data_IF_822243864224
#
_entry.id   IF_822243864224
#
_cell.length_a   1.000
_cell.length_b   1.000
_cell.length_c   1.000
_cell.angle_alpha   90.00
_cell.angle_beta   90.00
_cell.angle_gamma   90.00
#
_symmetry.space_group_name_H-M   'P 1'
#
loop_
_entity.id
_entity.type
_entity.pdbx_description
1 polymer ?
#
# COMPACT_ATOMS: atom_id res chain seq x y z
N UNK A 1 22.15 -21.15 -9.15
CA UNK A 1 21.45 -20.21 -8.19
C UNK A 1 20.37 -20.51 -7.48
N UNK A 2 20.25 -19.95 -6.38
CA UNK A 2 19.27 -20.44 -4.92
C UNK A 2 18.23 -19.70 -5.77
N UNK A 3 17.03 -20.31 -5.34
CA UNK A 3 15.53 -19.91 -5.65
C UNK A 3 15.32 -18.43 -4.64
N UNK A 4 14.51 -17.85 -5.89
CA UNK A 4 14.16 -16.62 -4.71
C UNK A 4 13.17 -16.90 -3.83
N UNK A 5 13.04 -16.17 -2.73
CA UNK A 5 12.41 -16.31 -1.63
C UNK A 5 11.19 -15.67 -2.12
N UNK A 6 10.53 -16.64 -1.98
CA UNK A 6 8.78 -16.25 -2.33
C UNK A 6 8.37 -15.66 -0.84
N UNK A 7 7.27 -14.80 -1.00
CA UNK A 7 6.82 -13.52 -0.14
C UNK A 7 5.15 -13.84 -0.76
N UNK A 8 4.23 -14.46 0.55
CA UNK A 8 2.87 -14.61 0.01
C UNK A 8 2.32 -13.60 1.00
N UNK A 9 1.22 -12.25 0.28
CA UNK A 9 0.60 -11.20 0.61
C UNK A 9 -0.38 -11.50 -0.14
N UNK A 10 -1.72 -10.96 1.20
CA UNK A 10 -2.96 -10.84 1.10
C UNK A 10 -2.98 -9.45 0.83
N UNK A 11 -3.86 -8.77 0.01
CA UNK A 11 -4.42 -7.40 0.20
C UNK A 11 -5.70 -6.98 0.59
N UNK A 12 -6.00 -6.55 1.57
CA UNK A 12 -7.27 -6.63 2.41
C UNK A 12 -8.13 -4.77 2.19
N UNK A 13 -8.74 -4.57 1.45
CA UNK A 13 -8.99 -3.18 1.39
C UNK A 13 -10.30 -2.47 -0.03
N UNK A 14 -9.93 -1.98 -0.70
CA UNK A 14 -10.92 -1.19 -1.60
C UNK A 14 -10.48 -0.92 -2.83
N UNK A 15 -11.02 0.81 -3.29
CA UNK A 15 -10.20 0.93 -4.32
C UNK A 15 -9.24 1.76 -4.41
N UNK A 16 -8.68 2.00 -3.21
CA UNK A 16 -7.27 2.50 -2.80
C UNK A 16 -6.12 1.46 -2.97
N UNK A 17 -6.76 0.08 -3.05
CA UNK A 17 -5.61 -1.19 -3.13
C UNK A 17 -5.92 -1.25 -4.68
N UNK A 18 -6.62 -1.96 -5.20
CA UNK A 18 -6.92 -2.52 -6.49
C UNK A 18 -6.78 -1.47 -7.56
N UNK A 19 -6.96 -0.25 -7.93
CA UNK A 19 -7.17 0.39 -8.55
C UNK A 19 -5.58 0.74 -9.32
N UNK A 20 -5.52 0.75 -10.83
CA UNK A 20 -4.86 0.81 -11.67
C UNK A 20 -3.23 -0.46 -11.47
N UNK A 21 -4.24 -1.66 -11.26
CA UNK A 21 -3.46 -2.79 -10.24
C UNK A 21 -2.49 -2.77 -9.45
N UNK A 22 -2.09 -1.58 -8.90
CA UNK A 22 -1.04 -1.94 -7.72
C UNK A 22 -0.75 -3.06 -7.15
N UNK A 23 -1.45 -4.00 -6.68
CA UNK A 23 -0.69 -5.44 -6.09
C UNK A 23 0.03 -5.51 -7.05
N UNK A 24 -0.39 -5.64 -8.76
CA UNK A 24 0.09 -6.57 -9.45
C UNK A 24 1.77 -5.11 -10.07
N UNK A 25 1.73 -4.47 -10.16
CA UNK A 25 2.71 -3.30 -10.07
C UNK A 25 4.07 -3.84 -9.01
N UNK A 26 3.44 -3.68 -8.25
CA UNK A 26 4.34 -4.59 -7.42
C UNK A 26 4.96 -5.94 -7.44
N UNK A 27 4.36 -6.90 -8.00
CA UNK A 27 4.85 -8.07 -8.48
C UNK A 27 5.62 -8.02 -9.34
N UNK A 28 5.36 -6.56 -10.73
CA UNK A 28 6.49 -6.58 -11.65
C UNK A 28 7.58 -6.36 -11.33
N UNK A 29 7.74 -4.99 -10.31
CA UNK A 29 8.49 -4.24 -9.85
C UNK A 29 9.56 -5.22 -9.51
N UNK A 30 9.05 -6.66 -8.66
CA UNK A 30 9.82 -7.37 -7.84
C UNK A 30 10.86 -8.36 -8.31
N UNK A 31 9.79 -8.84 -9.38
CA UNK A 31 10.36 -9.69 -10.56
C UNK A 31 11.18 -9.11 -11.64
N UNK A 32 11.38 -7.31 -11.84
CA UNK A 32 12.07 -6.71 -12.36
C UNK A 32 13.52 -6.73 -12.02
N UNK A 33 13.67 -6.15 -10.61
CA UNK A 33 14.56 -6.01 -9.68
C UNK A 33 15.62 -6.78 -9.11
N UNK A 34 15.08 -8.46 -9.30
CA UNK A 34 15.87 -9.83 -9.48
C UNK A 34 16.43 -9.53 -8.04
N UNK A 35 16.39 -8.83 -7.43
CA UNK A 35 16.86 -9.27 -5.62
C UNK A 35 16.90 -10.61 -4.90
N UNK A 36 16.77 -11.22 -5.36
CA UNK A 36 16.33 -12.66 -4.66
C UNK A 36 14.95 -13.05 -4.40
N UNK A 37 13.58 -12.07 -4.64
CA UNK A 37 12.86 -12.31 -4.43
C UNK A 37 11.76 -12.50 -5.07
N UNK A 38 10.17 -13.78 -4.82
CA UNK A 38 9.35 -13.49 -6.01
C UNK A 38 7.57 -13.54 -4.55
N UNK A 39 6.97 -12.46 -5.29
CA UNK A 39 5.87 -12.36 -4.89
C UNK A 39 4.46 -13.46 -5.14
N UNK A 40 3.28 -13.90 -4.35
CA UNK A 40 2.49 -14.14 -4.37
C UNK A 40 1.25 -13.37 -4.24
N UNK A 41 0.42 -12.80 -4.83
CA UNK A 41 -0.33 -11.79 -3.98
C UNK A 41 -1.96 -12.15 -4.38
N UNK A 42 -2.51 -11.81 -3.87
CA UNK A 42 -4.00 -12.20 -3.14
C UNK A 42 -4.62 -10.83 -2.99
N UNK A 43 -5.89 -10.84 -3.50
CA UNK A 43 -6.29 -9.34 -2.52
C UNK A 43 -7.98 -9.60 -2.15
N UNK A 44 -8.50 -9.47 -1.49
CA UNK A 44 -9.70 -9.08 -1.02
C UNK A 44 -10.08 -7.91 -0.85
N UNK A 45 -11.31 -6.85 -1.98
CA UNK A 45 -11.19 -6.07 -2.40
C UNK A 45 -13.06 -5.62 -2.49
N UNK A 46 -13.29 -4.60 -2.14
CA UNK A 46 -14.79 -4.25 -2.17
C UNK A 46 -14.74 -2.87 -2.70
N UNK A 47 -15.87 -2.37 -3.65
CA UNK A 47 -16.20 -1.13 -3.66
C UNK A 47 -16.36 0.04 -2.55
N UNK A 48 -15.18 1.01 -2.01
CA UNK A 48 -15.48 1.45 -0.83
C UNK A 48 -15.56 1.03 0.53
N UNK A 49 -15.19 -0.10 0.53
CA UNK A 49 -15.32 -0.87 1.98
C UNK A 49 -14.12 -0.15 2.96
N UNK A 50 -15.34 -0.48 4.06
CA UNK A 50 -14.04 -0.72 5.39
C UNK A 50 -13.90 -1.75 5.77
N UNK A 51 -12.43 -1.31 7.41
CA UNK A 51 -12.17 -2.62 7.66
C UNK A 51 -13.26 -3.25 8.39
N UNK A 52 -14.39 -2.48 8.39
CA UNK A 52 -15.27 -3.00 9.25
C UNK A 52 -16.15 -4.02 8.52
N UNK A 53 -16.43 -3.78 7.68
CA UNK A 53 -17.12 -4.34 6.54
C UNK A 53 -16.18 -5.69 6.18
N UNK A 54 -15.16 -5.97 6.21
CA UNK A 54 -14.08 -7.17 5.68
C UNK A 54 -14.18 -8.07 7.13
N UNK A 55 -14.18 -6.99 8.37
CA UNK A 55 -14.64 -8.00 9.81
C UNK A 55 -16.11 -9.13 9.68
N UNK A 56 -16.66 -8.36 9.05
CA UNK A 56 -18.05 -8.96 8.85
C UNK A 56 -18.38 -10.07 7.51
N UNK A 57 -17.42 -9.85 6.32
CA UNK A 57 -17.28 -10.49 5.61
C UNK A 57 -16.69 -12.08 5.80
N UNK A 58 -17.68 -13.01 5.54
CA UNK A 58 -17.01 -14.50 5.79
C UNK A 58 -15.76 -14.82 5.04
N UNK A 59 -15.94 -14.24 3.72
CA UNK A 59 -14.81 -14.63 2.32
C UNK A 59 -13.67 -13.93 2.92
N UNK A 60 -13.69 -12.66 3.31
CA UNK A 60 -12.38 -12.19 3.76
C UNK A 60 -11.84 -12.62 5.19
N UNK A 61 -12.33 -13.06 5.73
CA UNK A 61 -11.82 -13.90 7.00
C UNK A 61 -11.51 -15.32 6.70
N UNK A 62 -12.23 -16.10 5.90
CA UNK A 62 -12.11 -17.35 5.71
C UNK A 62 -10.31 -17.13 4.74
N UNK A 63 -10.28 -15.99 4.20
CA UNK A 63 -9.28 -16.02 2.73
C UNK A 63 -7.67 -15.94 4.04
N UNK A 64 -8.06 -14.98 5.18
CA UNK A 64 -6.89 -14.68 5.87
C UNK A 64 -5.99 -16.06 6.32
N UNK A 65 -7.77 -17.27 6.99
CA UNK A 65 -7.38 -18.96 7.37
C UNK A 65 -6.59 -19.69 5.78
N UNK A 66 -6.90 -19.09 4.96
CA UNK A 66 -6.64 -20.59 3.86
C UNK A 66 -5.11 -20.69 3.36
N UNK A 67 -4.08 -19.73 3.96
CA UNK A 67 -2.73 -19.41 3.51
C UNK A 67 -2.06 -19.35 4.34
N UNK A 68 -0.77 -19.83 4.46
CA UNK A 68 0.42 -19.45 5.33
C UNK A 68 0.93 -17.71 4.59
N UNK A 69 0.20 -16.68 4.80
CA UNK A 69 0.73 -15.49 4.70
C UNK A 69 1.44 -15.45 5.70
N UNK A 70 2.80 -14.13 4.73
CA UNK A 70 3.63 -13.62 5.14
C UNK A 70 3.80 -12.43 5.75
N UNK A 71 2.39 -11.66 4.68
CA UNK A 71 2.08 -10.53 5.34
C UNK A 71 0.65 -10.48 4.66
N UNK A 72 -0.31 -9.65 5.64
CA UNK A 72 -1.42 -9.08 5.54
C UNK A 72 -1.41 -7.51 5.34
N UNK A 73 -2.11 -7.21 4.36
CA UNK A 73 -2.00 -6.25 4.14
C UNK A 73 -3.50 -5.47 4.59
N UNK A 74 -4.06 -4.40 5.35
CA UNK A 74 -5.09 -3.91 5.95
C UNK A 74 -5.19 -2.58 5.43
N UNK A 75 -5.92 -1.95 4.94
CA UNK A 75 -6.64 -0.92 4.06
C UNK A 75 -7.79 -0.30 4.21
N UNK A 76 -7.86 0.89 5.61
CA UNK A 76 -9.27 1.53 6.06
C UNK A 76 -9.82 1.85 4.66
N UNK A 77 -11.23 2.41 4.44
CA UNK A 77 -11.89 3.34 3.74
C UNK A 77 -11.15 4.38 3.75
N UNK A 78 -10.71 5.20 2.69
CA UNK A 78 -10.13 6.41 2.36
C UNK A 78 -10.34 7.60 3.87
N UNK A 79 -11.43 8.44 3.72
CA UNK A 79 -11.66 9.23 4.75
C UNK A 79 -11.89 8.79 6.57
N UNK A 80 -12.11 7.33 6.16
CA UNK A 80 -12.50 6.49 7.96
C UNK A 80 -11.50 7.04 8.66
N UNK A 81 -9.89 6.98 8.87
CA UNK A 81 -8.98 7.24 9.70
C UNK A 81 -9.77 8.96 10.38
N UNK A 82 -10.14 9.46 9.53
CA UNK A 82 -10.65 10.87 10.17
C UNK A 82 -12.23 10.74 10.42
N UNK A 83 -13.49 10.09 9.98
CA UNK A 83 -14.52 10.53 10.08
C UNK A 83 -14.96 9.24 10.97
N UNK A 84 -14.11 8.07 11.11
CA UNK A 84 -14.66 6.90 11.91
C UNK A 84 -13.46 6.25 12.62
N UNK A 85 -12.32 7.25 13.42
CA UNK A 85 -11.46 6.33 13.93
C UNK A 85 -11.71 5.93 14.78
N UNK A 86 -12.77 5.72 15.58
CA UNK A 86 -12.87 4.42 16.80
C UNK A 86 -13.25 3.17 15.94
N UNK A 87 -13.93 3.13 15.06
CA UNK A 87 -13.98 1.94 13.97
C UNK A 87 -12.92 1.41 13.30
N UNK A 88 -11.91 2.21 12.85
CA UNK A 88 -11.00 1.94 12.23
C UNK A 88 -9.95 1.15 13.20
N UNK A 89 -9.64 1.75 14.31
CA UNK A 89 -9.09 1.38 15.81
C UNK A 89 -9.83 0.06 16.13
N UNK A 90 -10.73 -0.05 16.17
CA UNK A 90 -11.35 -1.72 16.53
C UNK A 90 -11.06 -2.35 15.65
N UNK A 91 -11.73 -2.41 14.26
CA UNK A 91 -11.33 -3.41 13.56
C UNK A 91 -10.35 -3.89 13.00
N UNK A 92 -9.43 -2.71 12.76
CA UNK A 92 -7.65 -3.48 12.77
C UNK A 92 -7.32 -4.42 13.64
N UNK A 93 -7.90 -4.06 15.13
CA UNK A 93 -7.35 -4.76 16.19
C UNK A 93 -8.32 -6.22 15.86
N UNK A 94 -8.98 -6.70 15.59
CA UNK A 94 -9.91 -7.41 15.32
C UNK A 94 -9.52 -8.20 14.48
N UNK A 95 -8.88 -7.79 13.06
CA UNK A 95 -8.60 -8.19 11.84
C UNK A 95 -6.91 -8.65 12.35
N UNK A 96 -6.54 -7.74 13.20
CA UNK A 96 -4.82 -8.52 13.40
C UNK A 96 -4.75 -9.50 14.29
N UNK A 97 -5.92 -9.84 15.32
CA UNK A 97 -5.51 -10.65 16.03
C UNK A 97 -6.10 -12.08 15.24
N UNK A 98 -6.75 -12.06 14.24
CA UNK A 98 -7.04 -13.30 13.34
C UNK A 98 -5.79 -13.50 12.73
N UNK A 99 -4.82 -12.15 12.07
CA UNK A 99 -3.86 -12.38 10.95
C UNK A 99 -2.91 -13.52 11.64
N UNK A 100 -2.52 -12.65 13.13
CA UNK A 100 -1.10 -13.04 13.80
C UNK A 100 -1.57 -14.70 14.26
N UNK A 101 -2.85 -15.32 14.48
CA UNK A 101 -3.36 -16.34 15.04
C UNK A 101 -2.93 -17.32 13.66
N UNK A 102 -2.67 -17.17 12.36
CA UNK A 102 -1.87 -17.77 11.39
C UNK A 102 -0.48 -17.28 11.21
N UNK A 103 0.08 -16.82 12.39
CA UNK A 103 1.67 -16.68 11.80
C UNK A 103 1.83 -15.51 11.07
N UNK A 104 1.16 -14.94 10.25
CA UNK A 104 1.30 -13.74 9.39
C UNK A 104 1.44 -12.31 10.09
N UNK A 105 2.07 -11.49 9.57
CA UNK A 105 2.46 -10.19 9.86
C UNK A 105 1.20 -9.23 9.31
N UNK A 106 0.59 -8.65 10.35
CA UNK A 106 0.04 -7.16 9.46
C UNK A 106 0.90 -6.07 8.80
N UNK A 107 0.27 -5.77 8.14
CA UNK A 107 0.70 -4.44 7.06
C UNK A 107 0.13 -3.52 7.16
N UNK A 108 -0.28 -2.32 7.74
CA UNK A 108 -0.97 -1.17 7.47
C UNK A 108 -0.87 -0.08 5.96
N UNK A 109 -1.78 -0.43 5.49
CA UNK A 109 -1.53 0.60 4.07
C UNK A 109 -2.09 1.70 4.27
N UNK A 110 -1.19 3.05 5.09
CA UNK A 110 -1.43 4.04 5.19
C UNK A 110 -2.50 5.15 3.72
N UNK A 111 -3.50 5.04 3.32
CA UNK A 111 -3.57 5.87 1.90
C UNK A 111 -3.46 7.55 2.44
N UNK A 112 -3.86 8.12 1.34
CA UNK A 112 -3.34 9.79 1.19
C UNK A 112 -5.00 10.33 1.09
N UNK A 113 -5.12 11.23 1.50
CA UNK A 113 -5.68 12.87 1.64
C UNK A 113 -6.44 13.28 0.18
N UNK A 114 -7.81 13.46 0.18
CA UNK A 114 -8.41 13.74 -1.25
C UNK A 114 -7.67 15.22 -1.58
N UNK A 115 -7.27 15.41 -2.97
CA UNK A 115 -6.86 16.65 -3.23
C UNK A 115 -7.19 18.19 -2.91
N UNK A 116 -8.60 18.20 -2.57
CA UNK A 116 -8.97 19.26 -1.99
C UNK A 116 -9.04 19.40 -0.24
N UNK A 117 -8.38 18.59 0.01
CA UNK A 117 -8.43 18.46 1.68
C UNK A 117 -6.52 17.96 1.53
N UNK A 118 -5.68 18.26 1.21
CA UNK A 118 -4.68 17.69 1.69
C UNK A 118 -3.88 17.86 2.69
N UNK A 119 -4.15 19.55 3.63
CA UNK A 119 -4.03 19.48 4.82
C UNK A 119 -4.42 18.45 5.58
N UNK A 120 -5.32 17.81 5.88
CA UNK A 120 -5.98 16.64 6.20
C UNK A 120 -4.66 14.89 6.45
N UNK A 121 -3.78 15.46 5.96
CA UNK A 121 -2.46 13.93 5.27
C UNK A 121 -2.10 14.22 6.87
N UNK A 122 -2.13 14.74 7.38
CA UNK A 122 -1.08 14.65 9.04
C UNK A 122 -2.01 13.60 9.70
N UNK A 123 -3.11 14.02 9.67
CA UNK A 123 -4.37 13.73 10.85
C UNK A 123 -4.53 12.26 10.80
N UNK A 124 -4.46 11.84 9.32
CA UNK A 124 -4.54 10.50 8.29
C UNK A 124 -3.58 9.41 9.23
N UNK A 125 -2.50 10.77 8.62
CA UNK A 125 -1.12 9.52 9.06
C UNK A 125 -1.28 9.42 10.76
N UNK A 126 -1.04 10.26 11.51
CA UNK A 126 -1.31 9.75 13.06
C UNK A 126 -2.11 9.00 13.52
N UNK A 127 -3.11 9.25 12.79
CA UNK A 127 -4.42 8.21 13.23
C UNK A 127 -4.28 6.25 12.96
N UNK A 128 -3.69 6.37 11.53
CA UNK A 128 -2.21 4.85 11.28
C UNK A 128 -1.05 4.28 12.01
N UNK A 129 -0.87 5.57 12.40
CA UNK A 129 0.32 5.34 13.46
C UNK A 129 0.28 4.72 14.68
N UNK A 130 -0.82 5.72 15.13
CA UNK A 130 -1.50 5.20 16.34
C UNK A 130 -2.17 3.60 16.44
N UNK A 131 -2.69 2.99 15.57
CA UNK A 131 -3.41 1.90 15.43
C UNK A 131 -1.92 0.94 15.11
N UNK A 132 -1.06 1.49 14.10
CA UNK A 132 0.44 0.44 14.07
C UNK A 132 0.63 0.25 14.76
N UNK A 133 1.56 1.28 15.98
CA UNK A 133 1.68 1.08 17.52
C UNK A 133 1.02 0.18 18.07
N UNK A 134 0.12 0.18 18.15
CA UNK A 134 -1.01 -0.28 19.16
C UNK A 134 -0.76 -1.68 18.74
N UNK A 135 -1.36 -2.38 17.54
CA UNK A 135 -1.20 -3.58 17.29
C UNK A 135 0.17 -4.17 16.69
N UNK A 136 0.92 -3.50 17.08
CA UNK A 136 2.85 -3.96 16.60
C UNK A 136 2.59 -4.06 14.88
N UNK A 137 1.90 -3.64 14.15
CA UNK A 137 1.87 -3.62 12.83
C UNK A 137 2.99 -2.89 12.52
N UNK A 138 3.59 -3.25 10.87
CA UNK A 138 4.26 -2.68 9.89
C UNK A 138 3.66 -1.53 9.50
N UNK A 139 3.81 -0.29 9.09
CA UNK A 139 3.22 0.94 9.03
C UNK A 139 3.84 1.07 7.18
N UNK A 140 2.84 0.96 6.09
CA UNK A 140 2.96 1.67 4.99
C UNK A 140 3.01 2.85 4.54
N UNK A 141 3.94 3.86 4.71
CA UNK A 141 3.56 5.45 4.68
C UNK A 141 3.22 5.74 3.11
N UNK A 142 2.65 5.36 2.15
CA UNK A 142 2.17 5.77 1.05
C UNK A 142 1.59 7.46 1.10
N UNK A 143 0.69 7.42 2.01
CA UNK A 143 -0.10 9.00 2.05
C UNK A 143 0.97 9.89 2.18
N UNK A 144 1.94 9.63 3.15
CA UNK A 144 3.24 10.42 3.35
C UNK A 144 4.14 10.86 2.58
N UNK A 145 4.89 9.74 1.14
CA UNK A 145 5.30 9.74 0.32
C UNK A 145 4.35 10.87 -0.34
N UNK A 146 3.23 10.39 -0.92
CA UNK A 146 2.29 11.74 -1.68
C UNK A 146 2.23 12.81 -1.37
N UNK A 147 2.23 12.97 0.34
CA UNK A 147 2.43 14.15 1.20
C UNK A 147 3.81 14.89 0.31
N UNK A 148 5.22 14.25 0.55
CA UNK A 148 6.31 14.74 0.29
C UNK A 148 6.88 14.91 -1.34
N UNK A 149 6.17 14.44 -1.87
CA UNK A 149 5.82 14.44 -3.49
C UNK A 149 5.35 15.95 -4.05
N UNK A 150 4.25 16.57 -3.06
CA UNK A 150 3.56 17.46 -3.48
C UNK A 150 4.40 18.46 -2.55
N UNK A 151 5.05 18.18 -1.78
CA UNK A 151 5.65 19.76 -1.16
C UNK A 151 7.09 20.06 -2.36
N UNK A 152 7.52 19.27 -2.43
CA UNK A 152 8.78 19.15 -3.43
C UNK A 152 8.41 19.75 -5.02
N UNK A 153 7.04 19.13 -5.65
CA UNK A 153 6.54 19.30 -6.81
C UNK A 153 5.52 19.27 -6.55
N UNK A 154 4.89 20.55 -6.52
CA UNK A 154 3.42 20.89 -5.92
C UNK A 154 2.39 20.98 -7.49
N UNK A 155 2.82 20.47 -8.67
CA UNK A 155 2.25 20.53 -9.79
C UNK A 155 2.25 19.09 -10.30
N UNK A 156 2.99 17.84 -9.27
CA UNK A 156 2.92 16.56 -9.95
C UNK A 156 1.26 16.29 -9.48
N UNK A 157 0.83 15.23 -10.99
CA UNK A 157 -0.75 14.53 -10.52
C UNK A 157 -0.32 13.20 -9.84
N UNK A 158 -0.68 13.23 -8.76
CA UNK A 158 -0.96 11.56 -8.45
C UNK A 158 -2.60 10.85 -8.31
N UNK A 159 -3.03 11.59 -8.15
CA UNK A 159 -4.35 11.71 -8.50
C UNK A 159 -4.96 12.13 -9.25
N UNK A 160 -6.57 10.63 -9.66
CA UNK A 160 -7.21 10.52 -10.95
C UNK A 160 -8.23 12.43 -11.09
N UNK A 161 -8.87 12.53 -12.02
CA UNK A 161 -9.83 13.40 -12.69
C UNK A 161 -10.74 13.46 -11.31
N UNK A 162 -11.00 12.48 -10.46
CA UNK A 162 -11.54 12.43 -9.29
C UNK A 162 -11.10 13.16 -7.98
N UNK A 163 -10.25 13.54 -8.14
CA UNK A 163 -9.37 14.07 -6.84
C UNK A 163 -9.16 13.21 -6.02
N UNK A 164 -9.49 12.03 -5.59
CA UNK A 164 -9.73 11.06 -4.97
C UNK A 164 -9.09 9.71 -4.77
N UNK A 165 -9.19 9.15 -6.22
CA UNK A 165 -8.60 7.85 -6.30
C UNK A 165 -7.09 8.33 -7.09
N UNK A 166 -6.00 7.24 -7.05
CA UNK A 166 -4.54 7.03 -7.41
C UNK A 166 -5.05 7.14 -9.15
N UNK A 167 -4.45 7.88 -9.73
CA UNK A 167 -3.85 7.34 -11.15
C UNK A 167 -2.74 6.79 -11.13
N UNK A 168 -2.02 6.32 -12.55
CA UNK A 168 -1.33 5.44 -12.56
C UNK A 168 0.17 5.98 -12.07
N UNK A 169 0.26 6.52 -11.70
CA UNK A 169 1.78 6.98 -10.90
C UNK A 169 1.19 7.40 -9.72
N UNK A 170 0.56 7.76 -9.05
CA UNK A 170 -0.41 8.03 -7.45
C UNK A 170 0.26 5.66 -7.33
N UNK A 171 -0.52 4.81 -8.11
CA UNK A 171 -0.11 3.56 -7.89
C UNK A 171 1.02 3.57 -8.04
N UNK A 172 2.02 3.77 -8.74
CA UNK A 172 2.93 3.29 -9.26
C UNK A 172 3.99 3.71 -7.74
N UNK A 173 3.72 4.89 -7.08
CA UNK A 173 4.43 5.28 -6.10
C UNK A 173 3.91 4.53 -4.73
N UNK A 174 3.27 4.41 -4.69
CA UNK A 174 2.38 3.24 -3.47
C UNK A 174 2.92 1.81 -3.95
N UNK A 175 3.16 1.20 -5.18
CA UNK A 175 3.71 -0.14 -4.75
C UNK A 175 5.67 -0.07 -4.67
N UNK A 176 6.03 1.51 -5.12
CA UNK A 176 7.74 1.64 -4.77
C UNK A 176 7.70 1.39 -3.28
N UNK A 177 6.75 1.76 -2.24
CA UNK A 177 6.66 2.13 -0.88
C UNK A 177 6.54 0.51 -0.39
N UNK A 178 5.63 -0.30 -1.16
CA UNK A 178 5.45 -1.79 -1.05
C UNK A 178 6.78 -2.13 -0.68
N UNK A 179 7.48 -2.04 -2.06
CA UNK A 179 8.92 -2.77 -2.67
C UNK A 179 9.68 -2.61 -1.35
N UNK A 180 10.25 -1.36 -1.01
CA UNK A 180 10.89 -1.13 -0.05
C UNK A 180 10.57 -1.78 1.38
N UNK A 181 9.02 -1.86 1.77
CA UNK A 181 8.98 -2.29 3.17
C UNK A 181 9.03 -3.69 2.67
N UNK A 182 8.74 -4.88 1.80
CA UNK A 182 8.81 -6.22 1.82
C UNK A 182 9.99 -6.44 0.97
N UNK A 183 11.13 -6.05 0.57
CA UNK A 183 12.54 -6.55 0.06
C UNK A 183 13.28 -5.79 0.50
N UNK A 184 13.07 -4.87 1.51
CA UNK A 184 14.07 -4.09 2.65
C UNK A 184 15.51 -3.45 1.29
N UNK A 185 15.11 -3.01 -0.45
CA UNK A 185 15.90 -2.70 -0.92
C UNK A 185 15.56 -0.98 -1.85
N UNK A 186 16.60 -0.50 -2.09
CA UNK A 186 16.14 1.00 -2.90
C UNK A 186 15.59 0.47 -3.94
N UNK A 187 14.32 1.54 -4.27
CA UNK A 187 13.71 1.37 -5.24
C UNK A 187 14.41 1.64 -6.82
N UNK A 188 15.07 2.80 -6.97
CA UNK A 188 16.12 3.37 -7.67
C UNK A 188 16.13 2.80 -8.78
N UNK A 189 16.48 1.22 -8.53
CA UNK A 189 16.85 0.21 -9.85
C UNK A 189 15.76 -0.16 -10.75
N UNK A 190 13.94 0.51 -10.34
CA UNK A 190 13.17 -0.47 -10.65
C UNK A 190 12.74 0.20 -11.58
N UNK A 191 11.95 -0.81 -12.47
CA UNK A 191 11.67 0.23 -14.20
C UNK A 191 10.62 1.24 -13.62
N UNK A 192 10.85 2.27 -14.75
CA UNK A 192 9.76 3.71 -15.05
C UNK A 192 8.72 2.79 -15.88
N UNK A 193 8.82 2.00 -16.61
CA UNK A 193 8.14 1.37 -17.23
C UNK A 193 7.57 0.28 -17.28
N UNK A 194 6.15 -0.09 -16.78
CA UNK A 194 5.46 -1.12 -16.62
C UNK A 194 4.45 -1.43 -17.42
N UNK A 195 4.21 -3.11 -17.68
CA UNK A 195 3.73 -3.72 -18.26
C UNK A 195 2.16 -4.30 -17.59
N UNK A 196 0.94 -4.59 -17.33
CA UNK A 196 0.37 -5.45 -16.96
C UNK A 196 -0.50 -6.24 -17.51
N UNK A 197 -0.44 -7.28 -18.27
CA UNK A 197 -1.20 -8.23 -18.71
C UNK A 197 -1.32 -7.33 -20.22
N UNK A 198 0.13 -7.36 -20.73
CA UNK A 198 0.14 -6.50 -22.22
C UNK A 198 0.01 -5.20 -22.40
N UNK A 199 -0.37 -4.51 -21.66
CA UNK A 199 -0.80 -2.90 -21.62
C UNK A 199 -0.09 -1.93 -20.98
N UNK A 200 0.55 -1.33 -21.33
CA UNK A 200 1.59 -0.09 -20.60
C UNK A 200 0.18 0.30 -19.69
N UNK A 201 0.95 0.38 -18.45
CA UNK A 201 0.43 1.02 -17.24
C UNK A 201 0.63 1.91 -16.66
N UNK A 202 1.99 2.27 -16.94
CA UNK A 202 2.72 3.05 -16.30
C UNK A 202 3.89 3.19 -17.03
N UNK A 203 4.32 4.44 -17.90
CA UNK A 203 5.21 4.81 -18.68
C UNK A 203 5.79 6.08 -18.45
N UNK A 204 7.22 6.59 -17.39
CA UNK A 204 7.40 7.85 -16.63
C UNK A 204 8.83 8.05 -17.48
N UNK A 205 8.99 9.52 -17.17
CA UNK A 205 10.45 9.50 -17.98
C UNK A 205 11.26 9.25 -16.55
N UNK A 206 12.48 8.86 -16.57
CA UNK A 206 13.50 8.44 -15.97
C UNK A 206 13.81 9.14 -14.66
N UNK A 207 13.55 10.82 -14.81
CA UNK A 207 14.43 11.44 -13.86
C UNK A 207 12.99 11.49 -13.05
N UNK A 208 12.06 11.40 -13.84
CA UNK A 208 10.33 11.63 -12.63
C UNK A 208 10.34 10.49 -11.76
N UNK A 209 10.72 9.17 -12.81
CA UNK A 209 10.47 7.60 -11.85
C UNK A 209 11.57 7.35 -10.45
N UNK A 210 13.13 7.95 -11.03
CA UNK A 210 13.98 8.30 -9.89
C UNK A 210 13.57 9.05 -8.59
N UNK A 211 12.83 10.22 -9.31
CA UNK A 211 12.63 11.23 -8.16
C UNK A 211 11.27 10.44 -6.96
N UNK A 212 10.36 9.63 -7.72
CA UNK A 212 9.67 9.30 -6.71
C UNK A 212 10.04 7.57 -5.95
N UNK A 213 11.17 7.29 -6.99
CA UNK A 213 11.78 5.83 -5.88
C UNK A 213 12.65 6.65 -5.04
N UNK A 214 13.37 7.69 -5.09
CA UNK A 214 13.93 8.57 -3.72
C UNK A 214 12.93 8.52 -2.64
N UNK A 215 11.82 9.62 -2.69
CA UNK A 215 11.08 9.69 -1.84
C UNK A 215 10.29 8.58 -1.43
N UNK A 216 10.14 7.35 -1.89
CA UNK A 216 9.34 5.84 -1.28
C UNK A 216 10.42 5.72 -0.70
N UNK A 217 11.79 5.51 -0.81
CA UNK A 217 13.08 4.99 0.23
C UNK A 217 13.20 5.95 1.48
N UNK A 218 12.80 7.26 1.02
CA UNK A 218 13.23 8.32 2.16
C UNK A 218 12.67 7.86 3.37
N UNK A 219 10.96 8.33 2.81
CA UNK A 219 9.68 7.79 3.58
C UNK A 219 9.54 6.60 4.42
N UNK A 220 10.29 5.61 3.78
CA UNK A 220 10.13 4.45 4.56
C UNK A 220 11.22 3.78 5.78
N UNK A 221 12.47 4.71 5.16
CA UNK A 221 13.75 4.51 5.65
C UNK A 221 14.01 5.50 6.63
N UNK A 222 13.03 6.51 6.86
CA UNK A 222 13.43 7.89 8.31
C UNK A 222 11.50 7.88 8.46
N UNK A 223 11.23 6.55 8.73
CA UNK A 223 9.31 7.26 9.19
C UNK A 223 9.30 8.46 10.20
N UNK A 224 8.68 9.33 9.77
CA UNK A 224 8.63 10.70 10.52
C UNK A 224 7.82 10.63 11.34
#
# INVERSE_FOLDING_TARGET
>A
MRDPKRLKVLFIGNSHTYFNFMPQMLVEMVKAAKHGFSLEVEQCTGKGVSLEWHWNNPTTRDTIATKNWDYIVLQERSAGPLEESASFDYHAQLLDREIKNQGAQTILYMTWANRSRFETQSIIAGAYEQVARKIGAILAPVGSAWKRVFQLQPKTRLHHDDDRHANPVGSYLAACVFYVIMCGHSPVSLPEKLLIADKVTVDLDEAFALFLHKIAFEIVSHPT
#
